data_IF_090136543261
#
_entry.id   IF_090136543261
#
_cell.length_a   1.000
_cell.length_b   1.000
_cell.length_c   1.000
_cell.angle_alpha   90.00
_cell.angle_beta   90.00
_cell.angle_gamma   90.00
#
_symmetry.space_group_name_H-M   'P 1'
#
loop_
_entity.id
_entity.type
_entity.pdbx_description
1 polymer ?
#
# COMPACT_ATOMS: atom_id res chain seq x y z
N UNK A 1 -2.33 17.76 -23.35
CA UNK A 1 -3.28 17.69 -24.32
C UNK A 1 -3.88 19.19 -23.96
N UNK A 2 -3.63 20.17 -24.73
CA UNK A 2 -4.29 21.31 -25.24
C UNK A 2 -5.67 21.74 -25.33
N UNK A 3 -6.55 23.02 -25.65
CA UNK A 3 -7.81 22.69 -26.22
C UNK A 3 -8.03 22.49 -27.74
N UNK A 4 -7.24 22.54 -27.97
CA UNK A 4 -7.25 22.22 -29.55
C UNK A 4 -7.53 20.39 -29.75
N UNK A 5 -6.25 19.99 -28.99
CA UNK A 5 -6.55 18.21 -29.24
C UNK A 5 -7.95 17.99 -28.83
N UNK A 6 -8.61 18.83 -27.57
CA UNK A 6 -10.13 18.46 -26.87
C UNK A 6 -10.68 18.71 -27.91
N UNK A 7 -11.02 19.69 -28.51
CA UNK A 7 -11.80 20.03 -29.69
C UNK A 7 -12.02 19.16 -30.89
N UNK A 8 -11.16 18.87 -31.07
CA UNK A 8 -10.48 17.43 -32.14
C UNK A 8 -10.72 16.47 -31.92
N UNK A 9 -10.65 16.07 -30.64
CA UNK A 9 -11.19 14.90 -30.47
C UNK A 9 -12.91 14.57 -29.75
N UNK A 10 -13.05 15.62 -29.54
CA UNK A 10 -14.90 15.49 -29.34
C UNK A 10 -15.43 15.57 -30.84
N UNK A 11 -15.29 15.90 -31.89
CA UNK A 11 -15.57 16.32 -33.11
C UNK A 11 -15.61 14.86 -33.82
N UNK A 12 -14.35 14.27 -33.39
CA UNK A 12 -14.66 12.67 -34.10
C UNK A 12 -15.62 11.61 -33.01
N UNK A 13 -16.55 11.54 -31.95
CA UNK A 13 -17.25 11.26 -31.29
C UNK A 13 -18.66 10.88 -31.68
N UNK A 14 -19.16 10.20 -31.49
CA UNK A 14 -20.33 9.50 -31.53
C UNK A 14 -21.28 10.71 -31.14
N UNK A 15 -22.80 10.68 -31.68
CA UNK A 15 -23.59 11.99 -30.58
C UNK A 15 -24.05 10.70 -29.62
N UNK A 16 -23.40 12.06 -28.41
CA UNK A 16 -23.93 11.74 -26.81
C UNK A 16 -22.98 10.86 -26.30
N UNK A 17 -21.52 10.42 -26.89
CA UNK A 17 -20.16 9.75 -26.32
C UNK A 17 -19.56 11.04 -25.61
N UNK A 18 -19.11 10.19 -24.36
CA UNK A 18 -18.08 11.50 -23.46
C UNK A 18 -16.38 11.04 -23.79
N UNK A 19 -16.24 12.06 -24.21
CA UNK A 19 -14.53 12.07 -24.83
C UNK A 19 -14.11 11.13 -23.46
N UNK A 20 -14.16 11.30 -21.63
CA UNK A 20 -13.52 10.94 -20.64
C UNK A 20 -14.15 9.31 -20.94
N UNK A 21 -15.12 8.54 -21.37
CA UNK A 21 -15.15 6.92 -21.53
C UNK A 21 -13.87 6.58 -22.14
N UNK A 22 -13.49 6.68 -23.03
CA UNK A 22 -12.00 6.42 -23.79
C UNK A 22 -10.61 6.38 -23.08
N UNK A 23 -10.68 7.61 -22.16
CA UNK A 23 -9.61 7.33 -20.81
C UNK A 23 -9.73 6.81 -20.05
N UNK A 24 -10.26 5.59 -20.22
CA UNK A 24 -9.68 4.58 -19.46
C UNK A 24 -8.45 3.62 -18.92
N UNK A 25 -7.59 3.88 -20.05
CA UNK A 25 -6.30 3.60 -19.66
C UNK A 25 -5.25 4.96 -19.46
N UNK A 26 -5.59 5.96 -19.46
CA UNK A 26 -5.08 7.62 -18.83
C UNK A 26 -4.77 7.97 -17.66
N UNK A 27 -4.31 6.64 -16.91
CA UNK A 27 -3.89 7.50 -15.15
C UNK A 27 -2.90 8.85 -15.26
N UNK A 28 -2.90 9.95 -16.25
CA UNK A 28 -1.98 10.82 -16.07
C UNK A 28 -2.56 11.86 -14.33
N UNK A 29 -1.69 11.81 -13.70
CA UNK A 29 -2.69 13.19 -13.01
C UNK A 29 -3.58 14.49 -13.45
N UNK A 30 -3.15 14.39 -14.49
CA UNK A 30 -3.92 15.74 -15.42
C UNK A 30 -5.10 15.15 -16.01
N UNK A 31 -4.92 14.11 -16.59
CA UNK A 31 -6.27 13.64 -16.85
C UNK A 31 -7.52 12.92 -15.59
N UNK A 32 -6.48 12.85 -14.45
CA UNK A 32 -7.68 12.17 -13.41
C UNK A 32 -7.77 13.95 -12.67
N UNK A 33 -6.99 14.72 -12.51
CA UNK A 33 -7.90 16.31 -12.21
C UNK A 33 -8.81 16.65 -13.34
N UNK A 34 -9.00 16.35 -14.75
CA UNK A 34 -10.00 16.92 -15.62
C UNK A 34 -10.81 15.79 -15.20
N UNK A 35 -10.82 14.75 -15.16
CA UNK A 35 -11.83 13.57 -15.13
C UNK A 35 -13.14 14.05 -13.83
N UNK A 36 -12.02 14.49 -12.50
CA UNK A 36 -12.88 15.42 -11.45
C UNK A 36 -13.30 16.29 -11.53
N UNK A 37 -12.66 17.69 -12.36
CA UNK A 37 -12.88 18.83 -12.62
C UNK A 37 -14.66 19.09 -13.61
N UNK A 38 -14.56 18.00 -14.30
CA UNK A 38 -15.69 17.38 -14.65
C UNK A 38 -17.36 16.53 -14.11
N UNK A 39 -16.99 16.23 -12.81
CA UNK A 39 -17.84 15.50 -12.01
C UNK A 39 -17.68 14.03 -12.81
N UNK A 40 -17.13 13.63 -13.26
CA UNK A 40 -17.31 12.37 -14.06
C UNK A 40 -17.06 11.07 -12.80
N UNK A 41 -16.47 11.59 -11.81
CA UNK A 41 -16.45 10.25 -11.08
C UNK A 41 -17.28 9.77 -9.98
N UNK A 42 -18.82 11.39 -9.95
CA UNK A 42 -19.87 10.99 -9.33
C UNK A 42 -20.38 9.89 -10.15
N UNK A 43 -20.19 10.04 -11.32
CA UNK A 43 -20.95 8.75 -12.53
C UNK A 43 -20.33 7.23 -12.06
N UNK A 44 -18.66 7.84 -12.44
CA UNK A 44 -18.02 6.24 -12.28
C UNK A 44 -17.28 6.17 -10.99
N UNK A 45 -17.88 5.89 -9.94
CA UNK A 45 -17.57 5.46 -8.46
C UNK A 45 -16.38 4.11 -8.90
N UNK A 46 -16.43 2.70 -10.00
CA UNK A 46 -15.06 2.69 -9.61
C UNK A 46 -13.60 3.04 -9.97
N UNK A 47 -14.09 3.96 -10.97
CA UNK A 47 -13.42 4.72 -11.73
C UNK A 47 -12.66 5.65 -10.68
N UNK A 48 -12.98 6.38 -9.41
CA UNK A 48 -12.87 7.10 -8.57
C UNK A 48 -11.87 6.64 -7.94
N UNK A 49 -12.04 4.95 -7.44
CA UNK A 49 -11.46 4.55 -6.23
C UNK A 49 -10.12 4.14 -7.03
N UNK A 50 -9.81 3.78 -8.22
CA UNK A 50 -8.69 3.82 -8.98
C UNK A 50 -7.95 4.98 -9.07
N UNK A 51 -8.38 5.86 -9.72
CA UNK A 51 -7.50 6.83 -9.40
C UNK A 51 -7.24 7.11 -8.09
N UNK A 52 -7.79 7.25 -7.29
CA UNK A 52 -7.11 7.41 -6.07
C UNK A 52 -6.07 6.84 -5.80
N UNK A 53 -5.97 5.15 -5.61
CA UNK A 53 -4.59 4.51 -6.07
C UNK A 53 -3.66 4.90 -6.89
N UNK A 54 -4.03 5.51 -8.64
CA UNK A 54 -2.64 5.75 -9.16
C UNK A 54 -2.23 7.11 -8.65
N UNK A 55 -3.13 8.19 -8.35
CA UNK A 55 -2.35 9.49 -7.62
C UNK A 55 -1.71 9.38 -6.35
N UNK A 56 -1.59 8.36 -5.22
CA UNK A 56 -1.02 8.16 -4.59
C UNK A 56 0.26 7.70 -4.35
N UNK A 57 0.56 7.50 -5.44
CA UNK A 57 1.90 6.75 -5.82
C UNK A 57 2.83 7.99 -5.67
N UNK A 58 2.01 9.12 -6.43
CA UNK A 58 2.78 10.42 -6.84
C UNK A 58 2.67 11.53 -5.31
N UNK A 59 2.04 10.66 -4.55
CA UNK A 59 1.57 11.29 -3.56
C UNK A 59 1.46 13.31 -3.46
N UNK A 60 0.03 12.81 -4.37
CA UNK A 60 -0.71 14.09 -4.40
C UNK A 60 -2.01 13.97 -3.66
N UNK A 61 -1.52 14.10 -2.43
CA UNK A 61 -2.82 14.02 -1.30
C UNK A 61 -4.49 14.82 -1.36
N UNK A 62 -3.97 16.19 -2.53
CA UNK A 62 -5.22 16.99 -2.67
C UNK A 62 -6.01 16.61 -3.02
N UNK A 63 -5.68 15.90 -4.82
CA UNK A 63 -6.41 15.55 -5.67
C UNK A 63 -7.05 14.13 -5.18
N UNK A 64 -6.00 13.18 -3.96
CA UNK A 64 -6.72 11.98 -3.43
C UNK A 64 -8.10 12.55 -2.76
N UNK A 65 -7.95 13.74 -1.64
CA UNK A 65 -8.65 14.06 -0.93
C UNK A 65 -10.47 14.89 -1.78
N UNK A 66 -9.56 15.66 -2.67
CA UNK A 66 -11.16 15.81 -3.67
C UNK A 66 -11.85 14.70 -4.49
N UNK A 67 -10.97 13.77 -4.63
CA UNK A 67 -11.89 12.61 -5.62
C UNK A 67 -12.42 11.98 -4.27
N UNK A 68 -12.37 11.56 -3.22
CA UNK A 68 -12.79 10.83 -1.67
C UNK A 68 -14.09 12.14 -1.48
N UNK A 69 -14.00 13.14 -0.96
CA UNK A 69 -14.81 13.65 -0.83
C UNK A 69 -16.14 13.83 -1.82
N UNK A 70 -16.35 13.67 -3.00
CA UNK A 70 -16.95 13.09 -3.58
C UNK A 70 -17.70 11.84 -3.64
N UNK A 71 -17.66 11.23 -2.66
CA UNK A 71 -17.77 9.76 -2.09
C UNK A 71 -17.84 9.70 -0.68
N UNK A 72 -18.39 10.45 0.02
CA UNK A 72 -18.22 10.14 1.51
C UNK A 72 -19.44 10.89 1.89
N UNK A 73 -20.53 9.02 2.28
CA UNK A 73 -19.94 8.10 2.51
C UNK A 73 -19.63 7.39 1.44
N UNK A 74 -18.23 6.56 1.61
CA UNK A 74 -18.15 5.46 0.83
C UNK A 74 -19.21 4.70 -0.07
N UNK A 75 -19.08 4.20 -1.34
CA UNK A 75 -20.61 3.43 -1.47
C UNK A 75 -20.07 2.45 -1.67
N UNK A 76 -20.91 1.50 -1.30
CA UNK A 76 -21.19 0.44 -0.18
C UNK A 76 -20.76 -1.37 -1.23
N UNK A 77 -21.44 -0.78 -2.49
CA UNK A 77 -21.20 -2.02 -3.70
C UNK A 77 -20.39 -1.88 -4.89
N UNK A 78 -18.98 -1.22 -4.12
CA UNK A 78 -18.06 -0.21 -5.22
C UNK A 78 -16.93 -0.99 -5.59
N UNK A 79 -16.37 -2.45 -4.90
CA UNK A 79 -14.74 -3.18 -4.76
C UNK A 79 -13.90 -1.78 -4.42
N UNK A 80 -14.23 -0.88 -3.55
CA UNK A 80 -13.59 -0.08 -2.86
C UNK A 80 -12.57 -0.55 -1.91
N UNK A 81 -12.85 -1.19 -1.24
CA UNK A 81 -11.93 -1.65 -0.22
C UNK A 81 -10.88 -2.47 -0.89
N UNK A 82 -10.82 -3.38 -1.85
CA UNK A 82 -9.98 -4.14 -2.64
C UNK A 82 -8.78 -3.44 -3.12
N UNK A 83 -9.27 -2.07 -4.36
CA UNK A 83 -8.60 -1.37 -4.59
C UNK A 83 -7.94 -0.79 -3.39
N UNK A 84 -8.38 0.17 -2.36
CA UNK A 84 -7.76 0.53 -1.26
C UNK A 84 -6.41 -0.50 -0.48
N UNK A 85 -6.91 -1.78 -0.71
CA UNK A 85 -5.79 -2.67 0.02
C UNK A 85 -4.46 -2.53 -1.33
N UNK A 86 -5.19 -3.17 -2.18
CA UNK A 86 -3.78 -2.55 -3.04
C UNK A 86 -2.89 -1.17 -3.35
N UNK A 87 -3.61 -0.25 -3.08
CA UNK A 87 -3.17 1.04 -2.78
C UNK A 87 -1.99 1.26 -2.05
N UNK A 88 -2.54 0.53 -0.35
CA UNK A 88 -1.78 0.77 0.65
C UNK A 88 -0.49 -0.18 0.12
N UNK A 89 -0.76 -1.51 -0.22
CA UNK A 89 0.55 -1.98 -0.43
C UNK A 89 1.38 -1.59 -1.48
N UNK A 90 1.27 -0.74 -2.85
CA UNK A 90 1.66 0.36 -3.58
C UNK A 90 2.42 1.51 -2.76
N UNK A 91 1.94 2.24 -1.76
CA UNK A 91 2.21 3.36 -0.88
C UNK A 91 3.61 2.93 -0.38
N UNK A 92 3.31 1.72 0.68
CA UNK A 92 4.48 1.50 1.28
C UNK A 92 5.47 0.69 0.45
N UNK A 93 5.61 0.36 -0.69
CA UNK A 93 6.69 0.26 -1.82
C UNK A 93 6.95 1.44 -2.45
N UNK A 94 6.44 2.36 -2.54
CA UNK A 94 6.91 4.16 -3.07
C UNK A 94 7.55 4.51 -1.67
N UNK A 95 7.32 3.94 -0.42
CA UNK A 95 8.06 4.42 0.62
C UNK A 95 7.00 6.06 1.16
N UNK A 96 6.15 6.06 0.85
CA UNK A 96 5.15 7.11 1.32
C UNK A 96 4.30 6.95 2.72
N UNK A 97 5.06 7.73 3.56
CA UNK A 97 4.51 7.38 5.38
C UNK A 97 3.41 8.39 5.12
N UNK A 98 3.07 9.63 4.56
CA UNK A 98 2.32 10.91 4.33
C UNK A 98 1.17 9.91 3.32
N UNK A 99 1.24 9.21 2.46
CA UNK A 99 -0.04 8.68 1.97
C UNK A 99 -0.38 7.48 2.71
N UNK A 100 0.08 6.95 3.51
CA UNK A 100 -0.09 5.45 4.14
C UNK A 100 -1.19 6.15 5.22
N UNK A 101 -0.95 7.20 6.17
CA UNK A 101 -1.30 7.47 7.33
C UNK A 101 -2.55 8.46 6.49
N UNK A 102 -3.00 9.07 5.22
CA UNK A 102 -3.91 9.36 5.04
C UNK A 102 -4.88 7.85 4.57
N UNK A 103 -4.70 7.21 3.90
CA UNK A 103 -5.20 5.78 3.70
C UNK A 103 -5.80 5.22 4.55
N UNK A 104 -5.12 4.83 5.55
CA UNK A 104 -5.36 3.96 7.04
C UNK A 104 -6.17 4.76 7.68
N UNK A 105 -6.35 6.01 7.70
CA UNK A 105 -7.17 7.11 8.52
C UNK A 105 -8.66 6.89 7.82
N UNK A 106 -8.68 7.18 6.16
CA UNK A 106 -9.84 6.97 5.72
C UNK A 106 -10.68 5.81 6.15
N UNK A 107 -12.39 5.70 6.31
CA UNK A 107 -13.17 4.80 6.60
C UNK A 107 -12.63 3.83 5.58
N UNK A 108 -12.46 3.75 4.74
CA UNK A 108 -12.53 2.71 3.99
C UNK A 108 -11.25 2.00 3.85
N UNK A 109 -9.95 3.11 4.17
CA UNK A 109 -8.65 1.85 4.77
C UNK A 109 -8.86 1.10 5.77
N UNK A 110 -9.77 1.23 7.22
CA UNK A 110 -9.92 0.54 7.87
C UNK A 110 -10.92 -0.39 8.07
N UNK A 111 -12.02 -0.73 6.70
CA UNK A 111 -12.64 -1.29 6.36
C UNK A 111 -11.55 -2.53 5.43
N UNK A 112 -10.76 -2.02 4.19
CA UNK A 112 -10.35 -2.89 3.60
C UNK A 112 -8.76 -3.36 4.96
N UNK A 113 -8.56 -3.10 5.73
CA UNK A 113 -7.50 -3.94 6.76
C UNK A 113 -8.79 -4.82 7.05
N UNK A 114 -9.52 -4.59 7.80
CA UNK A 114 -10.48 -5.69 8.62
C UNK A 114 -11.07 -7.04 7.01
N UNK A 115 -11.34 -6.49 6.10
CA UNK A 115 -11.78 -7.41 5.20
C UNK A 115 -10.45 -8.54 4.95
N UNK A 116 -8.77 -7.67 4.71
CA UNK A 116 -7.64 -8.52 4.28
C UNK A 116 -7.55 -9.80 5.69
N UNK A 117 -7.81 -8.89 6.55
CA UNK A 117 -7.88 -10.14 7.42
C UNK A 117 -8.64 -10.76 7.88
N UNK A 118 -9.89 -11.21 7.66
CA UNK A 118 -10.91 -11.82 7.15
C UNK A 118 -10.73 -12.57 6.31
N UNK A 119 -10.61 -12.01 5.32
CA UNK A 119 -10.50 -13.30 4.27
C UNK A 119 -9.03 -14.36 4.25
N UNK A 120 -10.03 -15.40 3.96
CA UNK A 120 -9.48 -16.48 3.96
C UNK A 120 -8.59 -17.26 2.59
N UNK A 121 -7.81 -15.96 1.99
CA UNK A 121 -7.37 -16.27 0.64
C UNK A 121 -5.73 -16.07 0.43
N UNK A 122 -5.27 -16.77 -0.67
CA UNK A 122 -3.81 -16.17 -0.67
C UNK A 122 -3.36 -15.16 -1.42
N UNK A 123 -4.60 -14.29 -1.80
CA UNK A 123 -4.07 -13.21 -2.44
C UNK A 123 -4.50 -12.14 -0.92
N UNK A 124 -5.16 -12.10 -0.19
CA UNK A 124 -5.25 -11.11 1.16
C UNK A 124 -4.33 -11.30 1.47
N UNK A 125 -3.46 -12.64 2.26
CA UNK A 125 -2.06 -12.84 3.28
C UNK A 125 -1.36 -12.17 2.08
N UNK A 126 -1.19 -12.05 0.45
CA UNK A 126 0.01 -11.51 0.11
C UNK A 126 -0.04 -10.21 0.44
N UNK A 127 -1.56 -9.33 0.21
CA UNK A 127 -1.40 -7.88 0.50
C UNK A 127 -1.10 -7.24 1.63
N UNK A 128 -1.45 -8.18 2.61
CA UNK A 128 -0.91 -7.58 3.98
C UNK A 128 0.15 -8.01 4.44
N UNK A 129 0.97 -9.00 3.82
CA UNK A 129 2.26 -9.13 4.10
C UNK A 129 3.00 -8.20 3.45
N UNK A 130 2.30 -7.66 1.98
CA UNK A 130 3.45 -6.60 1.73
C UNK A 130 2.93 -5.30 2.26
N UNK A 131 1.88 -4.99 3.02
CA UNK A 131 2.25 -3.86 3.60
C UNK A 131 3.80 -3.26 4.33
N UNK A 132 3.51 -4.51 5.34
CA UNK A 132 5.34 -4.45 6.22
C UNK A 132 6.45 -4.83 5.70
N UNK A 133 5.87 -5.84 4.66
CA UNK A 133 7.84 -6.19 4.17
C UNK A 133 8.33 -4.86 3.20
N UNK A 134 7.78 -4.39 2.32
CA UNK A 134 8.04 -3.43 1.29
C UNK A 134 8.76 -2.39 2.71
N UNK A 135 8.40 -1.68 3.89
CA UNK A 135 8.94 -0.85 4.56
C UNK A 135 10.05 -1.58 5.57
N UNK A 136 10.49 -2.75 5.27
CA UNK A 136 11.18 -3.42 6.30
C UNK A 136 12.25 -3.73 5.35
N UNK A 137 11.68 -4.14 3.74
CA UNK A 137 12.91 -3.87 2.79
C UNK A 137 13.81 -3.18 2.67
N UNK A 138 12.88 -1.83 3.11
CA UNK A 138 13.94 -0.03 2.77
C UNK A 138 14.15 0.17 3.93
N UNK A 139 14.47 -0.23 5.07
CA UNK A 139 14.79 0.37 6.62
C UNK A 139 13.47 1.39 7.12
N UNK A 140 12.82 1.37 6.38
CA UNK A 140 11.45 2.65 7.02
C UNK A 140 10.75 2.19 8.21
N UNK A 141 11.95 2.05 9.52
CA UNK A 141 11.03 1.85 11.06
C UNK A 141 10.13 2.46 11.24
N UNK A 142 10.15 3.79 10.94
CA UNK A 142 8.92 4.71 11.52
C UNK A 142 6.93 4.26 10.77
N UNK A 143 7.38 3.66 9.58
CA UNK A 143 6.56 3.51 8.29
C UNK A 143 6.02 1.83 9.17
N UNK A 144 7.16 0.95 9.03
CA UNK A 144 6.59 -0.13 10.21
C UNK A 144 6.14 -0.15 11.58
N UNK A 145 6.07 1.17 12.52
CA UNK A 145 5.58 1.40 13.38
C UNK A 145 4.35 1.68 13.40
N UNK A 146 4.18 3.04 12.59
CA UNK A 146 2.91 2.88 12.26
C UNK A 146 1.64 2.18 11.86
N UNK A 147 2.22 1.33 10.94
CA UNK A 147 1.98 0.33 10.38
C UNK A 147 1.09 -0.70 11.38
N UNK A 148 1.87 -1.27 11.98
CA UNK A 148 1.91 -1.88 13.76
C UNK A 148 0.56 -1.31 14.36
N UNK A 149 0.75 0.01 14.94
CA UNK A 149 0.10 0.91 16.11
C UNK A 149 -1.69 0.48 15.24
N UNK A 150 -1.45 1.12 13.97
CA UNK A 150 -3.12 0.88 13.60
C UNK A 150 -3.82 -0.56 13.08
N UNK A 151 -2.89 -1.74 14.17
CA UNK A 151 -3.28 -3.02 13.58
C UNK A 151 -3.35 -3.78 11.97
N UNK A 152 -2.60 -2.97 11.14
CA UNK A 152 -2.33 -2.99 9.98
C UNK A 152 -1.88 -4.60 9.17
N UNK A 153 -1.46 -5.06 10.56
CA UNK A 153 0.00 -6.11 10.42
C UNK A 153 -1.28 -7.26 11.05
N UNK A 154 -0.81 -8.25 10.49
CA UNK A 154 -0.71 -9.63 10.71
C UNK A 154 0.31 -10.78 10.75
N UNK A 155 1.14 -11.04 10.16
CA UNK A 155 2.74 -12.22 10.63
C UNK A 155 3.77 -10.80 10.60
N UNK A 156 4.52 -11.22 11.26
CA UNK A 156 5.72 -10.81 11.30
C UNK A 156 6.87 -11.59 10.65
N UNK A 157 6.66 -13.32 10.26
CA UNK A 157 8.43 -13.75 10.27
C UNK A 157 8.25 -13.85 8.88
N UNK A 158 7.74 -13.93 7.66
CA UNK A 158 7.65 -13.80 6.29
C UNK A 158 8.30 -12.25 5.83
N UNK A 159 8.15 -11.91 7.01
CA UNK A 159 9.04 -9.60 6.64
C UNK A 159 9.47 -9.92 7.61
N UNK A 160 10.39 -10.69 8.40
CA UNK A 160 11.82 -10.95 9.06
C UNK A 160 12.64 -11.42 8.18
N UNK A 161 11.97 -12.62 7.42
CA UNK A 161 13.07 -13.05 6.50
C UNK A 161 13.45 -12.44 5.46
N UNK A 162 12.57 -11.19 4.86
CA UNK A 162 12.36 -10.23 3.40
C UNK A 162 13.91 -9.28 4.15
N UNK A 163 13.35 -8.48 5.23
CA UNK A 163 14.36 -7.86 6.06
C UNK A 163 15.50 -8.44 6.53
N UNK A 164 15.83 -9.61 6.58
CA UNK A 164 17.07 -9.99 6.64
C UNK A 164 17.44 -10.14 5.53
N UNK A 165 17.15 -10.88 4.21
CA UNK A 165 17.40 -11.05 3.05
C UNK A 165 17.85 -9.34 2.35
N UNK A 166 17.48 -8.50 2.75
CA UNK A 166 17.80 -6.83 2.13
C UNK A 166 18.39 -6.28 3.35
N UNK A 167 19.42 -7.29 4.11
CA UNK A 167 20.18 -6.85 5.15
C UNK A 167 20.04 -5.64 5.73
N UNK A 168 18.35 -5.46 6.18
CA UNK A 168 17.92 -4.17 6.80
C UNK A 168 18.13 -4.50 8.52
N UNK A 169 19.44 -4.12 9.13
CA UNK A 169 19.69 -4.37 10.84
C UNK A 169 18.91 -3.64 11.39
N UNK A 170 18.11 -2.46 11.22
CA UNK A 170 17.32 -1.70 12.23
C UNK A 170 15.50 -2.24 12.06
N UNK A 171 15.25 -2.86 10.98
CA UNK A 171 14.27 -3.67 10.64
C UNK A 171 14.14 -4.95 11.28
N UNK A 172 15.40 -5.86 11.23
CA UNK A 172 15.33 -6.86 11.65
C UNK A 172 15.19 -6.39 13.47
N UNK A 173 16.08 -5.97 14.00
CA UNK A 173 15.67 -5.48 15.21
C UNK A 173 14.46 -5.13 15.86
N UNK A 174 13.58 -4.20 14.86
CA UNK A 174 12.56 -3.88 15.51
C UNK A 174 11.14 -5.17 15.30
N UNK A 175 11.63 -5.52 14.22
CA UNK A 175 10.87 -7.09 13.87
C UNK A 175 10.92 -7.78 15.00
N UNK A 176 12.39 -8.38 15.39
CA UNK A 176 12.43 -9.41 16.91
C UNK A 176 11.97 -8.59 18.24
N UNK A 177 12.18 -7.25 18.41
CA UNK A 177 11.37 -7.06 19.56
C UNK A 177 9.48 -6.86 19.44
N UNK A 178 8.79 -6.96 18.46
CA UNK A 178 7.40 -6.52 18.20
C UNK A 178 6.92 -8.51 17.96
N UNK A 179 7.98 -9.35 17.44
CA UNK A 179 7.61 -10.70 17.32
C UNK A 179 6.68 -11.19 18.85
N UNK A 180 5.16 -11.51 17.80
CA UNK A 180 4.82 -12.07 18.98
C UNK A 180 4.94 -13.79 19.74
N UNK A 181 4.55 -14.19 20.55
CA UNK A 181 5.33 -14.86 21.45
C UNK A 181 4.83 -16.43 20.72
N UNK A 182 2.99 -16.29 20.13
CA UNK A 182 2.38 -17.39 19.19
C UNK A 182 2.86 -17.51 18.01
N UNK A 183 3.94 -16.83 17.47
CA UNK A 183 4.77 -17.17 15.93
C UNK A 183 6.47 -17.30 16.93
N UNK A 184 6.01 -18.89 16.26
CA UNK A 184 7.79 -19.26 16.48
C UNK A 184 8.40 -19.00 15.02
N UNK A 185 10.30 -18.03 15.64
CA UNK A 185 10.73 -18.38 15.02
C UNK A 185 11.81 -19.52 14.98
N UNK A 186 12.21 -20.35 13.95
CA UNK A 186 12.96 -21.10 14.24
C UNK A 186 14.24 -20.45 14.34
N UNK A 187 14.91 -20.75 15.40
CA UNK A 187 16.10 -19.84 16.14
C UNK A 187 17.40 -20.04 14.97
N UNK A 188 17.19 -20.88 14.34
CA UNK A 188 18.27 -21.15 12.87
C UNK A 188 18.05 -20.22 11.78
N UNK A 189 16.68 -19.78 11.53
CA UNK A 189 16.40 -19.37 10.47
C UNK A 189 16.69 -17.94 9.79
N UNK A 190 16.97 -17.26 11.10
CA UNK A 190 17.49 -15.56 11.10
C UNK A 190 19.36 -15.88 10.85
N UNK A 191 20.03 -16.62 11.53
CA UNK A 191 21.19 -16.58 11.38
C UNK A 191 22.06 -17.23 10.42
N UNK A 192 21.18 -18.27 9.73
CA UNK A 192 21.47 -19.56 8.59
C UNK A 192 20.62 -18.36 7.37
N UNK A 193 20.14 -17.79 6.89
CA UNK A 193 20.03 -16.89 6.20
C UNK A 193 20.54 -15.85 6.13
N UNK A 194 21.08 -15.03 6.68
CA UNK A 194 22.25 -14.45 7.38
C UNK A 194 23.46 -14.71 6.29
N UNK A 195 24.01 -15.83 7.07
CA UNK A 195 24.84 -15.70 6.98
C UNK A 195 25.07 -16.58 5.42
N UNK A 196 24.19 -17.62 5.05
CA UNK A 196 24.02 -17.62 3.79
C UNK A 196 24.31 -16.76 2.75
N UNK A 197 23.56 -15.45 2.79
CA UNK A 197 23.87 -14.46 2.04
C UNK A 197 25.22 -13.41 2.21
N UNK A 198 25.78 -13.68 3.30
CA UNK A 198 26.97 -13.35 3.20
C UNK A 198 26.93 -11.49 4.38
N UNK A 199 25.54 -11.80 4.91
CA UNK A 199 25.34 -10.34 6.10
C UNK A 199 26.34 -10.28 7.06
N UNK A 200 27.64 -9.94 7.26
CA UNK A 200 28.34 -10.35 8.11
C UNK A 200 28.33 -8.62 9.47
N UNK A 201 27.75 -8.06 8.80
CA UNK A 201 27.05 -6.95 10.07
C UNK A 201 26.01 -7.49 10.69
N UNK A 202 24.97 -7.95 9.88
CA UNK A 202 23.74 -8.64 10.55
C UNK A 202 24.23 -9.55 11.72
N UNK A 203 25.42 -10.56 10.98
CA UNK A 203 25.53 -11.28 12.27
C UNK A 203 26.74 -10.72 13.28
N UNK A 204 27.08 -9.43 13.37
CA UNK A 204 28.19 -9.00 13.93
C UNK A 204 26.96 -8.01 14.77
N UNK A 205 26.34 -7.83 14.34
CA UNK A 205 25.09 -6.91 15.45
C UNK A 205 24.11 -7.95 16.45
N UNK A 206 24.08 -6.84 17.46
CA UNK A 206 23.36 -7.20 18.86
C UNK A 206 22.07 -7.81 18.21
N UNK A 207 21.68 -7.88 17.23
CA UNK A 207 20.27 -8.01 16.94
C UNK A 207 19.84 -9.47 16.77
N UNK A 208 20.86 -10.40 15.97
CA UNK A 208 20.55 -11.86 16.26
C UNK A 208 21.15 -12.73 17.75
N UNK A 209 21.76 -11.82 18.36
CA UNK A 209 22.16 -12.62 19.53
C UNK A 209 20.85 -12.24 20.28
N UNK A 210 20.36 -11.37 20.41
CA UNK A 210 18.72 -11.00 20.93
C UNK A 210 17.91 -12.48 21.10
N UNK A 211 18.17 -13.13 19.93
CA UNK A 211 17.21 -14.02 19.86
C UNK A 211 17.05 -15.26 20.50
N UNK A 212 18.51 -15.45 20.93
CA UNK A 212 19.09 -16.37 22.02
C UNK A 212 18.74 -16.39 23.04
N UNK A 213 18.03 -15.10 23.30
CA UNK A 213 16.93 -14.75 25.25
C UNK A 213 15.84 -14.63 24.88
N UNK A 214 14.96 -14.86 24.07
CA UNK A 214 13.82 -14.95 23.84
C UNK A 214 13.57 -16.35 23.23
N UNK A 215 14.24 -17.43 23.67
CA UNK A 215 14.09 -18.79 23.70
C UNK A 215 14.93 -19.90 24.94
#
# INVERSE_FOLDING_TARGET
>A
MDADDIEFCQSLMPKGACILDYTEYCATPQMIKWKLDCGYFKRDKYGAVVAIRDVAATDQLDLMNRIASEHNPPPEDSGWPKVWGDALAEVCMADRLSTVQWLLKHPTGRQAIAILRGARSLRADKTLSKLLSYPAELCNVEMMQYLYDQGAVDRLGNTLLDAIRANQVESVKWLLQHFPDSEKIPDYAVMHEAARRGHVNMLQSGAIRSIRRLS
#
